data_IF_896899712122
#
_entry.id   IF_896899712122
#
_cell.length_a   1.000
_cell.length_b   1.000
_cell.length_c   1.000
_cell.angle_alpha   90.00
_cell.angle_beta   90.00
_cell.angle_gamma   90.00
#
_symmetry.space_group_name_H-M   'P 1'
#
loop_
_entity.id
_entity.type
_entity.pdbx_description
1 polymer ?
#
# COMPACT_ATOMS: atom_id res chain seq x y z
N UNK A 1 8.37 9.16 7.83
CA UNK A 1 7.30 7.80 8.25
C UNK A 1 6.93 7.67 6.69
N UNK A 2 6.45 6.03 6.50
CA UNK A 2 6.09 5.86 4.74
C UNK A 2 4.68 5.61 4.81
N UNK A 3 4.08 6.90 4.00
CA UNK A 3 2.79 6.54 3.25
C UNK A 3 2.72 5.54 2.08
N UNK A 4 1.74 4.37 1.94
CA UNK A 4 1.30 3.91 1.08
C UNK A 4 -0.44 3.88 0.48
N UNK A 5 -0.77 5.01 -0.43
CA UNK A 5 -2.05 4.59 -0.88
C UNK A 5 -1.92 3.98 -2.26
N UNK A 6 -3.03 3.31 -1.68
CA UNK A 6 -4.14 2.64 -2.84
C UNK A 6 -5.04 3.50 -3.16
N UNK A 7 -5.51 2.97 -4.82
CA UNK A 7 -7.20 4.08 -5.37
C UNK A 7 -6.96 4.03 -6.32
N UNK A 8 -8.56 3.25 -6.52
CA UNK A 8 -9.03 3.02 -8.32
C UNK A 8 -10.52 3.88 -8.20
N UNK A 9 -10.12 5.28 -9.20
CA UNK A 9 -10.90 6.03 -9.19
C UNK A 9 -12.07 5.61 -9.89
N UNK A 10 -13.53 5.27 -9.54
CA UNK A 10 -14.40 4.94 -10.80
C UNK A 10 -14.77 3.36 -9.83
N UNK A 11 -14.33 2.93 -8.97
CA UNK A 11 -14.78 1.12 -8.21
C UNK A 11 -14.86 1.40 -6.74
N UNK A 12 -15.93 2.05 -6.65
CA UNK A 12 -17.22 2.16 -5.44
C UNK A 12 -16.85 0.52 -4.46
N UNK A 13 -16.13 -0.34 -4.83
CA UNK A 13 -15.84 -1.52 -3.63
C UNK A 13 -14.08 -1.83 -4.11
N UNK A 14 -13.41 -0.53 -3.79
CA UNK A 14 -11.87 -1.09 -3.79
C UNK A 14 -11.23 -2.34 -2.87
N UNK A 15 -11.09 -3.68 -3.02
CA UNK A 15 -10.66 -4.42 -2.55
C UNK A 15 -9.26 -4.55 -2.95
N UNK A 16 -8.05 -4.19 -2.11
CA UNK A 16 -6.46 -4.25 -2.20
C UNK A 16 -6.36 -5.42 -2.25
N UNK A 17 -6.62 -6.44 -1.58
CA UNK A 17 -6.21 -7.60 -1.25
C UNK A 17 -6.76 -8.70 -2.40
N UNK A 18 -7.45 -8.38 -3.34
CA UNK A 18 -7.75 -8.91 -3.96
C UNK A 18 -7.25 -8.39 -5.62
N UNK A 19 -7.06 -7.49 -5.88
CA UNK A 19 -6.33 -6.26 -6.57
C UNK A 19 -4.77 -7.10 -6.92
N UNK A 20 -4.22 -7.08 -5.55
CA UNK A 20 -2.90 -7.54 -5.22
C UNK A 20 -2.60 -9.36 -5.62
N UNK A 21 -3.64 -10.00 -5.34
CA UNK A 21 -3.85 -11.14 -5.47
C UNK A 21 -3.28 -11.90 -4.43
N UNK A 22 -3.67 -11.59 -3.14
CA UNK A 22 -3.16 -11.83 -1.75
C UNK A 22 -4.84 -12.54 -0.95
N UNK A 23 -4.24 -13.56 -0.16
CA UNK A 23 -5.34 -14.44 0.78
C UNK A 23 -5.25 -13.41 2.19
N UNK A 24 -4.06 -12.61 2.39
CA UNK A 24 -3.81 -12.51 3.47
C UNK A 24 -4.20 -10.56 3.57
N UNK A 25 -4.61 -10.13 5.01
CA UNK A 25 -4.59 -8.64 5.02
C UNK A 25 -3.18 -8.32 4.51
N UNK A 26 -3.70 -6.90 3.65
CA UNK A 26 -1.81 -6.61 3.28
C UNK A 26 -1.07 -5.83 4.08
N UNK A 27 -1.28 -5.53 4.91
CA UNK A 27 -0.57 -5.25 6.32
C UNK A 27 0.55 -6.43 6.77
N UNK A 28 -0.16 -7.57 6.90
CA UNK A 28 0.13 -8.60 7.17
C UNK A 28 1.08 -9.24 6.08
N UNK A 29 0.77 -8.70 5.02
CA UNK A 29 1.72 -8.93 3.48
C UNK A 29 2.74 -8.39 3.55
N UNK A 30 2.75 -7.67 3.62
CA UNK A 30 3.96 -6.04 3.50
C UNK A 30 4.85 -6.47 5.27
N UNK A 31 4.63 -6.48 5.84
CA UNK A 31 5.43 -6.67 7.25
C UNK A 31 5.91 -8.15 7.37
N UNK A 32 5.22 -8.80 6.47
CA UNK A 32 6.41 -10.47 6.91
C UNK A 32 7.27 -10.39 4.95
N UNK A 33 6.80 -9.34 4.55
CA UNK A 33 7.76 -9.24 3.48
C UNK A 33 8.99 -8.23 3.93
N UNK A 34 8.61 -7.33 4.78
CA UNK A 34 9.75 -6.55 4.62
C UNK A 34 10.25 -6.16 6.47
N UNK A 35 11.31 -6.93 6.77
CA UNK A 35 11.70 -6.82 8.14
C UNK A 35 11.92 -5.68 8.62
N UNK A 36 12.60 -4.47 8.16
CA UNK A 36 12.30 -3.32 8.60
C UNK A 36 11.22 -2.48 8.81
N UNK A 37 10.25 -2.93 8.59
CA UNK A 37 8.69 -1.96 8.56
C UNK A 37 8.07 -1.76 9.47
N UNK A 38 7.16 -1.15 10.03
CA UNK A 38 6.26 -1.40 11.13
C UNK A 38 4.63 -0.86 10.74
N UNK A 39 4.22 -1.25 10.63
CA UNK A 39 2.73 -0.96 10.69
C UNK A 39 2.49 0.20 11.94
N UNK A 40 1.97 1.28 11.22
CA UNK A 40 1.51 2.38 12.10
C UNK A 40 -0.17 2.29 12.23
N UNK A 41 -0.73 3.05 10.91
CA UNK A 41 -2.28 3.70 10.78
C UNK A 41 -2.89 2.89 9.33
N UNK A 42 -4.09 3.04 9.64
CA UNK A 42 -4.89 2.81 8.45
C UNK A 42 -5.61 4.31 8.20
N UNK A 43 -5.79 4.91 6.93
CA UNK A 43 -6.70 6.03 6.75
C UNK A 43 -7.60 5.92 5.59
N UNK A 44 -8.45 6.43 5.27
CA UNK A 44 -8.88 6.81 3.73
C UNK A 44 -9.21 8.56 3.63
N UNK A 45 -9.08 9.06 2.18
CA UNK A 45 -9.27 10.39 2.30
C UNK A 45 -10.80 10.30 2.03
N UNK A 46 -11.72 11.06 2.68
CA UNK A 46 -12.99 11.17 3.15
C UNK A 46 -13.92 12.10 1.43
N UNK A 47 -12.90 12.21 0.71
CA UNK A 47 -13.54 12.90 -0.15
C UNK A 47 -13.33 12.09 -1.38
N UNK A 48 -11.98 10.69 -1.25
CA UNK A 48 -12.33 9.60 -2.72
C UNK A 48 -12.43 8.56 -2.00
N UNK A 49 -14.04 8.66 -2.39
CA UNK A 49 -14.36 7.27 -1.92
C UNK A 49 -13.90 5.49 -2.27
N UNK A 50 -12.82 5.71 -2.96
CA UNK A 50 -12.13 4.63 -3.61
C UNK A 50 -10.43 4.85 -3.62
N UNK A 51 -10.09 4.42 -1.89
CA UNK A 51 -9.32 4.57 -1.39
C UNK A 51 -8.76 4.39 -0.06
N UNK A 52 -7.47 3.59 0.03
CA UNK A 52 -6.99 3.18 1.19
C UNK A 52 -5.46 3.70 1.41
N UNK A 53 -5.20 4.02 2.57
CA UNK A 53 -3.95 4.85 3.09
C UNK A 53 -3.58 3.76 4.40
N UNK A 54 -2.10 3.69 3.82
CA UNK A 54 -1.73 2.67 4.83
C UNK A 54 -0.22 3.67 4.97
N UNK A 55 -0.24 3.48 6.38
CA UNK A 55 1.25 4.62 7.03
C UNK A 55 2.06 2.87 7.70
N UNK A 56 3.23 3.31 7.32
CA UNK A 56 4.52 2.58 7.58
C UNK A 56 5.32 3.53 8.40
N UNK A 57 6.11 2.81 9.59
CA UNK A 57 7.43 3.10 10.38
C UNK A 57 8.40 2.31 9.95
N UNK A 58 9.59 2.58 9.04
CA UNK A 58 10.62 1.91 9.20
C UNK A 58 12.34 3.05 9.55
N UNK A 59 13.37 2.01 10.08
CA UNK A 59 14.69 2.71 10.39
C UNK A 59 15.24 2.95 9.04
N UNK A 60 15.04 2.74 7.93
CA UNK A 60 15.45 3.09 6.42
C UNK A 60 14.01 2.87 5.56
N UNK A 61 13.82 4.36 5.17
CA UNK A 61 12.42 5.08 4.55
C UNK A 61 12.46 4.14 3.27
N UNK A 62 13.91 4.62 2.75
CA UNK A 62 13.98 4.66 1.11
C UNK A 62 14.35 3.55 0.60
N UNK A 63 15.09 2.30 1.68
CA UNK A 63 14.79 1.12 1.15
C UNK A 63 13.75 0.33 1.22
N UNK A 64 12.72 0.84 2.61
CA UNK A 64 11.55 -0.19 2.63
C UNK A 64 10.55 0.62 1.30
N UNK A 65 10.94 1.98 0.88
CA UNK A 65 9.80 2.50 -0.49
C UNK A 65 10.16 1.55 -2.00
N UNK A 66 12.01 1.24 -1.82
CA UNK A 66 12.22 0.49 -3.14
C UNK A 66 11.45 -0.66 -2.68
N UNK A 67 11.89 -1.75 -1.28
CA UNK A 67 10.89 -3.30 -1.90
C UNK A 67 9.40 -2.90 -1.48
N UNK A 68 8.77 -1.79 -1.07
CA UNK A 68 6.98 -2.25 -1.58
C UNK A 68 6.86 -1.12 -2.72
N UNK A 69 7.77 -0.68 -3.81
CA UNK A 69 7.59 -0.70 -5.00
C UNK A 69 7.54 -1.88 -5.90
N UNK A 70 8.72 -2.56 -5.29
CA UNK A 70 8.68 -3.48 -5.45
C UNK A 70 7.60 -4.98 -5.85
N UNK A 71 7.49 -4.82 -4.20
CA UNK A 71 6.54 -5.96 -3.90
C UNK A 71 4.93 -5.88 -4.45
N UNK A 72 4.46 -4.47 -4.21
CA UNK A 72 3.28 -4.43 -5.26
C UNK A 72 3.45 -3.81 -6.66
N UNK A 73 4.64 -3.83 -7.43
CA UNK A 73 4.31 -3.49 -8.82
C UNK A 73 4.19 -5.01 -9.63
N UNK A 74 4.90 -6.08 -8.56
CA UNK A 74 4.64 -7.52 -9.05
C UNK A 74 3.76 -8.15 -8.91
N UNK A 75 2.64 -7.73 -7.69
CA UNK A 75 1.77 -8.56 -7.27
C UNK A 75 0.34 -7.79 -8.19
N UNK A 76 0.63 -6.72 -8.97
CA UNK A 76 -0.48 -6.06 -9.69
C UNK A 76 -0.96 -6.74 -10.27
N UNK A 77 -1.94 -7.59 -10.78
CA UNK A 77 -2.37 -7.93 -12.06
C UNK A 77 -2.29 -7.46 -13.10
N UNK A 78 -1.71 -7.59 -14.27
CA UNK A 78 -2.03 -7.03 -15.71
C UNK A 78 -2.77 -6.91 -16.25
N UNK A 79 -3.67 -5.55 -16.29
CA UNK A 79 -4.84 -5.08 -16.72
C UNK A 79 -5.92 -4.79 -15.48
N UNK A 80 -5.87 -5.12 -14.08
CA UNK A 80 -5.97 -4.46 -12.75
C UNK A 80 -5.85 -2.80 -13.09
N UNK A 81 -6.75 -2.17 -12.46
CA UNK A 81 -7.30 -0.44 -12.57
C UNK A 81 -6.77 0.07 -11.50
N UNK A 82 -5.79 -0.82 -10.17
CA UNK A 82 -5.34 -0.10 -9.02
C UNK A 82 -4.27 0.33 -9.35
N UNK A 83 -4.65 1.25 -9.06
CA UNK A 83 -3.09 2.74 -8.81
C UNK A 83 -2.28 2.53 -7.02
N UNK A 84 -1.27 2.56 -7.18
CA UNK A 84 -0.53 3.22 -5.95
C UNK A 84 0.19 3.89 -5.95
N UNK A 85 0.58 4.92 -4.74
CA UNK A 85 1.46 5.63 -4.49
C UNK A 85 2.10 5.33 -3.36
N UNK A 86 3.75 5.80 -3.46
CA UNK A 86 4.41 5.64 -2.14
C UNK A 86 5.12 7.02 -1.64
N UNK A 87 5.08 7.35 -0.61
CA UNK A 87 5.70 8.52 -0.23
C UNK A 87 6.48 8.69 0.97
N UNK A 88 7.35 9.23 1.37
CA UNK A 88 7.72 9.29 2.20
C UNK A 88 7.29 10.72 2.84
N UNK A 89 7.22 10.84 4.00
CA UNK A 89 6.50 11.71 4.86
C UNK A 89 7.33 12.36 5.96
N UNK A 90 7.96 13.42 5.77
CA UNK A 90 9.32 13.76 6.46
C UNK A 90 8.86 14.16 7.94
N UNK A 91 7.70 14.40 8.38
CA UNK A 91 7.01 14.77 9.11
C UNK A 91 7.49 14.69 10.98
#
# INVERSE_FOLDING_TARGET
MIKLCFFDYGNHDLDVEKELMIDVDVIDFITDQIQNISFDSTSNEADLEDNWIYWFNSNDENEAVCKLDKLISSKIKKGSKLKYKIEIDEM
#
